data_IF_144880536134
#
_entry.id   IF_144880536134
#
_cell.length_a   1.000
_cell.length_b   1.000
_cell.length_c   1.000
_cell.angle_alpha   90.00
_cell.angle_beta   90.00
_cell.angle_gamma   90.00
#
_symmetry.space_group_name_H-M   'P 1'
#
loop_
_entity.id
_entity.type
_entity.pdbx_description
1 polymer ?
#
# COMPACT_ATOMS: atom_id res chain seq x y z
N UNK A 1 1.64 41.93 43.43
CA UNK A 1 2.56 40.45 44.60
C UNK A 1 3.19 40.17 42.25
N UNK A 2 4.77 40.05 42.73
CA UNK A 2 5.82 39.65 42.34
C UNK A 2 5.77 38.30 41.54
N UNK A 3 5.49 37.76 40.79
CA UNK A 3 5.58 36.59 40.12
C UNK A 3 7.05 36.04 39.31
N UNK A 4 7.68 35.45 40.35
CA UNK A 4 8.84 34.43 40.47
C UNK A 4 9.61 33.83 39.36
N UNK A 5 10.43 34.58 38.69
CA UNK A 5 11.28 34.17 37.57
C UNK A 5 11.60 32.55 37.42
N UNK A 6 10.87 31.45 36.94
CA UNK A 6 11.64 30.60 36.79
C UNK A 6 13.06 30.20 36.61
N UNK A 7 14.55 30.44 36.77
CA UNK A 7 15.55 29.56 36.75
C UNK A 7 15.56 28.37 36.67
N UNK A 8 14.93 27.87 35.49
CA UNK A 8 15.52 26.38 35.25
C UNK A 8 16.53 25.71 34.73
N UNK A 9 17.24 24.88 35.13
CA UNK A 9 19.12 24.81 34.73
C UNK A 9 19.38 25.02 33.34
N UNK A 10 20.64 25.07 32.81
CA UNK A 10 21.71 25.54 31.49
C UNK A 10 21.53 24.69 30.65
N UNK A 11 20.55 24.58 30.41
CA UNK A 11 20.78 23.07 29.27
C UNK A 11 19.30 23.44 28.14
N UNK A 12 19.21 22.39 27.45
CA UNK A 12 17.73 22.52 26.32
C UNK A 12 16.97 22.09 27.21
N UNK A 13 16.02 22.80 27.59
CA UNK A 13 14.71 22.28 28.55
C UNK A 13 14.31 21.28 28.31
N UNK A 14 14.23 20.62 29.30
CA UNK A 14 13.70 19.20 29.01
C UNK A 14 12.09 19.11 28.90
N UNK A 15 11.69 18.79 27.97
CA UNK A 15 10.12 18.33 27.75
C UNK A 15 9.81 17.60 29.25
N UNK A 16 9.36 18.78 30.22
CA UNK A 16 8.63 18.83 31.69
C UNK A 16 6.88 18.22 31.11
N UNK A 17 6.17 17.29 31.67
CA UNK A 17 4.91 17.18 31.41
C UNK A 17 3.85 17.78 31.27
N UNK A 18 4.00 19.33 32.10
CA UNK A 18 3.69 20.17 31.98
C UNK A 18 3.36 21.17 30.78
N UNK A 19 4.42 20.55 29.67
CA UNK A 19 4.40 21.22 28.54
C UNK A 19 3.46 20.31 27.27
N UNK A 20 2.58 21.04 26.76
CA UNK A 20 1.53 20.47 25.66
C UNK A 20 2.46 20.14 24.43
N UNK A 21 2.91 18.98 24.35
CA UNK A 21 3.94 17.80 23.15
C UNK A 21 2.61 18.73 22.05
N UNK A 22 1.72 18.28 21.72
CA UNK A 22 0.99 18.52 21.04
C UNK A 22 0.94 19.79 19.92
N UNK A 23 0.79 20.80 21.16
CA UNK A 23 1.31 22.11 20.09
C UNK A 23 2.23 22.42 19.59
N UNK A 24 3.30 22.54 21.11
CA UNK A 24 4.75 22.05 20.34
C UNK A 24 5.79 21.75 19.53
N UNK A 25 4.92 20.47 19.33
CA UNK A 25 5.41 19.62 17.77
C UNK A 25 4.40 19.84 16.61
N UNK A 26 3.32 20.63 16.59
CA UNK A 26 2.76 21.36 15.54
C UNK A 26 2.18 19.91 15.13
N UNK A 27 1.58 18.82 16.19
CA UNK A 27 0.89 17.65 15.82
C UNK A 27 -0.30 17.35 15.87
N UNK A 28 -0.94 18.87 16.06
CA UNK A 28 -2.69 18.99 16.04
C UNK A 28 -3.06 18.10 15.21
N UNK A 29 -2.94 18.09 13.65
CA UNK A 29 -3.72 17.01 12.51
C UNK A 29 -3.43 15.74 12.77
N UNK A 30 -2.03 15.00 13.04
CA UNK A 30 -1.51 13.91 13.45
C UNK A 30 -2.79 13.54 14.28
N UNK A 31 -2.99 14.10 15.91
CA UNK A 31 -3.38 14.28 16.95
C UNK A 31 -5.69 13.65 16.42
N UNK A 32 -5.89 14.69 15.45
CA UNK A 32 -6.69 14.77 15.34
C UNK A 32 -7.31 13.52 14.29
N UNK A 33 -6.18 13.20 13.18
CA UNK A 33 -6.60 12.03 12.38
C UNK A 33 -6.70 10.92 13.11
N UNK A 34 -5.42 10.51 13.47
CA UNK A 34 -5.36 9.37 14.28
C UNK A 34 -6.04 9.01 15.70
N UNK A 35 -6.19 9.76 16.78
CA UNK A 35 -6.59 9.71 17.83
C UNK A 35 -8.63 10.19 17.98
N UNK A 36 -8.86 11.15 16.96
CA UNK A 36 -10.43 11.23 17.17
C UNK A 36 -11.23 10.49 16.20
N UNK A 37 -10.66 9.66 15.16
CA UNK A 37 -11.17 8.50 14.47
C UNK A 37 -11.36 7.63 14.44
N UNK A 38 -11.98 7.00 14.66
CA UNK A 38 -11.89 5.42 14.76
C UNK A 38 -11.19 4.53 13.58
N UNK A 39 -10.59 3.23 13.93
CA UNK A 39 -9.86 2.74 13.07
C UNK A 39 -10.75 1.79 12.50
N UNK A 40 -10.19 1.56 11.09
CA UNK A 40 -11.12 1.02 10.10
C UNK A 40 -11.60 -0.01 10.40
N UNK A 41 -12.57 -0.93 10.39
CA UNK A 41 -13.07 -1.68 10.89
C UNK A 41 -12.39 -3.20 9.98
N UNK A 42 -12.54 -3.12 8.91
CA UNK A 42 -11.85 -3.68 7.90
C UNK A 42 -10.71 -3.24 7.31
N UNK A 43 -9.39 -3.68 6.70
CA UNK A 43 -8.29 -3.46 5.91
C UNK A 43 -8.87 -2.80 4.86
N UNK A 44 -10.04 -3.35 4.27
CA UNK A 44 -10.06 -2.69 2.96
C UNK A 44 -10.70 -1.32 3.10
N UNK A 45 -11.47 -0.53 4.15
CA UNK A 45 -11.59 0.36 4.27
C UNK A 45 -10.52 1.38 4.65
N UNK A 46 -9.49 1.12 4.77
CA UNK A 46 -8.28 1.35 4.53
C UNK A 46 -7.93 2.87 3.77
N UNK A 47 -7.99 3.79 3.58
CA UNK A 47 -7.24 4.87 2.52
C UNK A 47 -5.97 4.17 2.19
N UNK A 48 -5.42 3.91 2.32
CA UNK A 48 -3.93 2.83 1.56
C UNK A 48 -4.60 2.24 0.88
N UNK A 49 -6.02 1.88 0.70
CA UNK A 49 -6.13 0.48 -0.43
C UNK A 49 -7.06 0.83 -1.03
N UNK A 50 -7.80 1.93 -0.65
CA UNK A 50 -9.05 2.54 -1.47
C UNK A 50 -9.24 3.38 -3.03
N UNK A 51 -7.73 2.92 -3.53
CA UNK A 51 -7.68 3.46 -5.18
C UNK A 51 -7.32 2.15 -5.78
N UNK A 52 -7.30 0.96 -5.68
CA UNK A 52 -6.56 -0.39 -5.85
C UNK A 52 -7.96 -0.82 -6.41
N UNK A 53 -7.84 -1.30 -7.89
CA UNK A 53 -8.53 -1.90 -8.70
C UNK A 53 -8.36 -3.70 -8.47
N UNK A 54 -9.32 -3.84 -8.46
CA UNK A 54 -9.42 -5.20 -8.40
C UNK A 54 -10.00 -6.67 -7.10
N UNK A 55 -9.78 -7.42 -6.73
CA UNK A 55 -9.92 -8.44 -5.71
C UNK A 55 -9.03 -8.23 -4.59
N UNK A 56 -9.14 -7.73 -3.28
CA UNK A 56 -7.95 -7.15 -2.53
C UNK A 56 -8.54 -8.33 -1.37
N UNK A 57 -7.74 -9.42 -1.47
CA UNK A 57 -7.69 -10.49 -0.30
C UNK A 57 -6.39 -9.76 0.32
N UNK A 58 -5.86 -9.28 1.56
CA UNK A 58 -5.42 -9.49 2.30
C UNK A 58 -4.72 -10.84 2.95
N UNK A 59 -3.71 -11.05 2.82
CA UNK A 59 -2.88 -12.28 3.45
C UNK A 59 -1.46 -11.97 4.29
N UNK A 60 -1.11 -12.58 5.03
CA UNK A 60 0.47 -12.28 5.65
C UNK A 60 0.88 -13.72 5.09
N UNK A 61 2.16 -12.85 4.40
CA UNK A 61 3.21 -13.79 4.15
C UNK A 61 3.94 -14.78 4.31
N UNK A 62 3.94 -16.30 4.70
CA UNK A 62 4.74 -17.24 5.45
C UNK A 62 5.83 -16.59 5.47
N UNK A 63 7.04 -16.43 6.62
CA UNK A 63 8.07 -16.54 6.27
C UNK A 63 8.66 -14.76 5.69
N UNK A 64 7.55 -13.95 5.45
CA UNK A 64 7.85 -12.91 4.43
C UNK A 64 8.18 -11.54 5.41
N UNK A 65 8.87 -11.54 6.07
CA UNK A 65 9.19 -10.59 7.20
C UNK A 65 10.38 -9.57 6.99
N UNK A 66 9.83 -8.67 6.44
CA UNK A 66 10.52 -7.07 6.22
C UNK A 66 11.73 -6.85 6.94
N UNK A 67 11.33 -6.88 8.10
CA UNK A 67 12.58 -6.70 9.15
C UNK A 67 14.46 -7.51 8.40
N UNK A 68 13.99 -8.48 7.83
CA UNK A 68 14.90 -9.03 7.74
C UNK A 68 15.54 -8.29 6.49
N UNK A 69 15.19 -7.65 5.74
CA UNK A 69 15.75 -7.25 4.76
C UNK A 69 16.14 -6.05 5.18
N UNK A 70 16.13 -5.31 6.46
CA UNK A 70 17.33 -4.64 6.83
C UNK A 70 18.37 -5.10 7.96
N UNK A 71 18.27 -6.62 8.62
CA UNK A 71 19.28 -6.99 8.69
C UNK A 71 20.49 -7.36 8.11
N UNK A 72 20.06 -7.36 6.49
CA UNK A 72 21.03 -7.82 5.45
C UNK A 72 21.59 -6.19 4.94
N UNK A 73 21.67 -5.17 5.35
CA UNK A 73 22.23 -3.78 5.19
C UNK A 73 23.06 -3.52 6.34
N UNK A 74 23.57 -4.23 7.44
CA UNK A 74 24.30 -3.61 8.68
C UNK A 74 25.62 -4.52 8.31
N UNK A 75 26.27 -4.67 7.28
CA UNK A 75 27.77 -4.98 7.02
C UNK A 75 28.21 -4.03 5.89
N UNK A 76 27.73 -3.74 5.07
CA UNK A 76 28.29 -2.93 3.84
C UNK A 76 28.44 -1.57 3.29
N UNK A 77 29.11 -1.10 4.18
CA UNK A 77 29.40 0.79 4.28
C UNK A 77 30.14 1.17 2.86
N UNK A 78 30.05 0.38 1.83
CA UNK A 78 30.05 0.57 0.48
C UNK A 78 29.85 -0.58 -0.74
N UNK A 79 28.29 -0.51 -0.47
CA UNK A 79 27.94 -0.85 -1.63
C UNK A 79 26.06 -1.01 -2.17
N UNK A 80 26.31 0.21 -3.03
CA UNK A 80 25.74 0.15 -4.12
C UNK A 80 25.55 -0.67 -4.81
N UNK A 81 24.97 -1.94 -4.70
CA UNK A 81 24.46 -3.22 -4.91
C UNK A 81 23.42 -2.89 -6.25
N UNK A 82 24.33 -2.38 -7.10
CA UNK A 82 22.96 -1.63 -8.12
C UNK A 82 22.16 -3.14 -8.81
N UNK A 83 20.90 -3.55 -8.47
CA UNK A 83 20.56 -4.72 -9.77
C UNK A 83 20.90 -4.76 -10.76
N UNK A 84 21.38 -6.46 -10.65
CA UNK A 84 21.91 -6.59 -12.24
C UNK A 84 20.48 -6.22 -13.28
N UNK A 85 21.06 -5.68 -14.25
CA UNK A 85 20.03 -5.44 -15.29
C UNK A 85 19.20 -6.70 -15.84
N UNK A 86 18.27 -6.61 -15.66
CA UNK A 86 17.32 -7.67 -16.37
C UNK A 86 16.96 -7.80 -17.79
N UNK A 87 17.14 -8.60 -17.96
CA UNK A 87 17.12 -9.72 -19.82
C UNK A 87 15.69 -9.74 -19.85
N UNK A 88 15.57 -8.47 -20.27
CA UNK A 88 13.83 -8.22 -21.09
C UNK A 88 13.86 -9.47 -21.90
N UNK A 89 14.78 -10.02 -22.61
CA UNK A 89 14.27 -11.05 -23.69
C UNK A 89 13.99 -12.68 -22.96
N UNK A 90 15.06 -12.74 -22.18
CA UNK A 90 14.64 -14.11 -21.01
C UNK A 90 13.39 -14.11 -20.64
N UNK A 91 12.83 -12.73 -19.73
CA UNK A 91 11.63 -12.32 -18.91
C UNK A 91 10.41 -12.47 -20.12
N UNK A 92 10.74 -12.24 -21.12
CA UNK A 92 9.55 -12.52 -22.26
C UNK A 92 9.21 -13.61 -22.35
N UNK A 93 10.31 -14.66 -23.11
CA UNK A 93 10.62 -15.73 -23.19
C UNK A 93 9.35 -16.34 -21.93
N UNK A 94 10.13 -16.44 -20.67
CA UNK A 94 9.76 -17.22 -19.36
C UNK A 94 8.30 -16.84 -19.22
N UNK A 95 7.44 -15.07 -19.49
CA UNK A 95 6.58 -14.69 -19.33
C UNK A 95 5.73 -14.63 -20.15
N UNK A 96 5.96 -15.40 -21.50
CA UNK A 96 5.27 -16.08 -22.70
C UNK A 96 4.16 -17.25 -21.84
N UNK A 97 2.65 -16.25 -21.65
CA UNK A 97 1.81 -16.92 -21.08
C UNK A 97 1.10 -18.01 -22.50
N UNK A 98 1.75 -19.29 -22.60
CA UNK A 98 1.01 -20.02 -24.02
C UNK A 98 -0.58 -19.20 -23.91
N UNK A 99 -1.31 -19.04 -24.28
CA UNK A 99 -2.62 -19.39 -24.09
C UNK A 99 -2.88 -20.73 -24.60
N UNK A 100 -3.20 -21.45 -23.35
CA UNK A 100 -3.39 -23.43 -23.90
C UNK A 100 -5.02 -23.03 -24.17
N UNK A 101 -5.34 -22.16 -24.53
CA UNK A 101 -6.92 -22.90 -25.07
C UNK A 101 -6.73 -21.73 -26.42
N UNK A 102 -6.48 -22.64 -27.73
CA UNK A 102 -7.37 -22.77 -29.35
C UNK A 102 -8.47 -22.74 -28.96
N UNK A 103 -9.24 -21.67 -27.98
CA UNK A 103 -10.56 -21.47 -28.62
C UNK A 103 -10.51 -20.45 -29.56
N UNK A 104 -10.61 -20.81 -30.95
CA UNK A 104 -10.80 -20.52 -32.14
C UNK A 104 -11.63 -19.11 -31.79
N UNK A 105 -11.09 -17.88 -31.79
CA UNK A 105 -12.01 -16.83 -31.96
C UNK A 105 -12.71 -16.50 -32.44
N UNK A 106 -12.70 -17.14 -33.82
CA UNK A 106 -14.30 -17.44 -34.31
C UNK A 106 -15.27 -17.96 -33.29
N UNK A 107 -15.57 -19.01 -32.83
CA UNK A 107 -16.42 -19.73 -31.80
C UNK A 107 -17.01 -18.56 -30.62
N UNK A 108 -15.59 -17.78 -30.39
CA UNK A 108 -15.88 -16.63 -29.08
C UNK A 108 -16.95 -16.08 -29.46
N UNK A 109 -16.09 -15.45 -30.82
CA UNK A 109 -17.33 -14.19 -31.74
C UNK A 109 -18.47 -14.48 -32.12
N UNK A 110 -18.60 -15.59 -32.42
CA UNK A 110 -20.29 -16.44 -33.29
C UNK A 110 -20.68 -16.40 -31.51
N UNK A 111 -20.34 -17.17 -30.75
CA UNK A 111 -21.11 -17.09 -29.38
C UNK A 111 -21.76 -15.89 -28.83
N UNK A 112 -20.61 -14.92 -28.85
CA UNK A 112 -20.87 -13.26 -28.25
C UNK A 112 -22.09 -12.90 -29.52
N UNK A 113 -22.06 -13.05 -30.56
CA UNK A 113 -23.11 -12.28 -31.45
C UNK A 113 -24.25 -13.21 -31.17
N UNK A 114 -24.27 -14.46 -31.11
CA UNK A 114 -25.62 -15.27 -30.91
C UNK A 114 -26.66 -14.95 -29.87
N UNK A 115 -25.50 -14.66 -28.55
CA UNK A 115 -26.10 -14.41 -27.04
C UNK A 115 -26.63 -12.62 -27.61
N UNK A 116 -26.01 -11.70 -28.22
CA UNK A 116 -26.34 -10.44 -28.40
C UNK A 116 -27.54 -10.43 -29.01
N UNK A 117 -27.73 -11.30 -29.95
CA UNK A 117 -29.03 -11.86 -30.89
C UNK A 117 -30.19 -12.29 -30.65
N UNK A 118 -30.40 -13.16 -29.62
CA UNK A 118 -30.82 -13.95 -28.59
C UNK A 118 -31.53 -12.75 -27.52
N UNK A 119 -30.93 -11.80 -26.96
CA UNK A 119 -31.07 -11.00 -26.05
C UNK A 119 -31.59 -9.46 -26.46
N UNK A 120 -31.25 -9.69 -27.44
CA UNK A 120 -32.27 -8.44 -28.40
C UNK A 120 -33.91 -8.91 -29.03
N UNK A 121 -33.45 -10.77 -29.21
CA UNK A 121 -35.04 -10.75 -29.93
C UNK A 121 -36.08 -11.12 -28.55
N UNK A 122 -35.67 -11.43 -27.43
CA UNK A 122 -36.18 -11.68 -25.92
C UNK A 122 -36.55 -10.39 -25.77
N UNK A 123 -36.13 -9.22 -26.25
CA UNK A 123 -36.63 -7.78 -25.53
C UNK A 123 -37.53 -7.12 -26.47
N UNK A 124 -37.83 -8.21 -27.72
CA UNK A 124 -38.81 -7.14 -29.02
C UNK A 124 -39.95 -7.85 -28.95
N UNK A 125 -40.34 -9.36 -27.81
CA UNK A 125 -41.46 -10.45 -27.43
C UNK A 125 -42.14 -9.57 -26.02
#
# INVERSE_FOLDING_TARGET
MDLAKPMFGRGPSELCGAVDLISRYKLWLHHDYFSKRPPPLSLSESPYLCNLVGDLQIRKGEGMELGQLLQGTSCTGDRNEHLPPFDLDILSEAFQIKETTDFDLAYVIYLSLHLVDIHILTFMV
#
